data_IF_581363447093
#
_entry.id   IF_581363447093
#
_cell.length_a   1.000
_cell.length_b   1.000
_cell.length_c   1.000
_cell.angle_alpha   90.00
_cell.angle_beta   90.00
_cell.angle_gamma   90.00
#
_symmetry.space_group_name_H-M   'P 1'
#
loop_
_entity.id
_entity.type
_entity.pdbx_description
1 polymer ?
#
# COMPACT_ATOMS: atom_id res chain seq x y z
N UNK A 1 17.48 64.18 39.55
CA UNK A 1 18.18 63.81 38.36
C UNK A 1 18.10 61.73 38.33
N UNK A 2 17.13 60.84 37.51
CA UNK A 2 17.34 59.67 37.48
C UNK A 2 16.04 59.42 36.84
N UNK A 3 15.93 59.46 35.68
CA UNK A 3 15.49 59.42 34.60
C UNK A 3 16.05 58.45 33.28
N UNK A 4 15.65 57.49 33.18
CA UNK A 4 16.35 56.43 31.84
C UNK A 4 16.79 55.28 32.16
N UNK A 5 15.99 53.91 32.70
CA UNK A 5 16.49 52.55 32.73
C UNK A 5 15.15 51.82 31.95
N UNK A 6 13.78 52.37 31.74
CA UNK A 6 12.70 51.18 31.50
C UNK A 6 12.38 50.86 30.09
N UNK A 7 13.53 50.89 28.95
CA UNK A 7 13.76 50.95 27.35
C UNK A 7 13.73 49.44 27.09
N UNK A 8 14.53 49.21 28.23
CA UNK A 8 15.59 47.90 27.46
C UNK A 8 14.57 46.24 27.79
N UNK A 9 14.10 46.33 29.08
CA UNK A 9 13.04 44.67 29.12
C UNK A 9 12.25 44.91 28.49
N UNK A 10 11.49 45.32 27.70
CA UNK A 10 10.41 45.24 26.56
C UNK A 10 11.01 44.81 25.65
N UNK A 11 12.21 44.82 24.71
CA UNK A 11 12.99 44.18 24.11
C UNK A 11 13.48 42.82 24.29
N UNK A 12 13.95 42.50 24.97
CA UNK A 12 14.79 40.81 25.80
C UNK A 12 13.47 40.47 25.47
N UNK A 13 12.25 40.45 25.99
CA UNK A 13 11.69 39.56 26.40
C UNK A 13 10.99 39.28 24.72
N UNK A 14 10.66 40.42 23.69
CA UNK A 14 10.64 39.73 22.16
C UNK A 14 11.64 39.13 21.62
N UNK A 15 12.60 39.63 21.23
CA UNK A 15 14.22 38.36 21.14
C UNK A 15 14.04 36.88 21.64
N UNK A 16 13.75 36.84 23.01
CA UNK A 16 13.81 35.06 23.26
C UNK A 16 12.05 34.94 22.72
N UNK A 17 11.17 35.12 22.72
CA UNK A 17 9.99 35.05 22.10
C UNK A 17 10.19 34.27 20.69
N UNK A 18 11.22 34.87 19.58
CA UNK A 18 11.29 34.84 18.18
C UNK A 18 12.35 33.82 18.20
N UNK A 19 13.11 33.91 19.32
CA UNK A 19 14.23 32.59 19.39
C UNK A 19 13.59 30.98 19.57
N UNK A 20 12.75 31.07 20.53
CA UNK A 20 11.59 30.30 20.83
C UNK A 20 10.63 29.78 19.91
N UNK A 21 9.97 30.51 18.81
CA UNK A 21 9.01 30.40 17.83
C UNK A 21 9.54 29.53 16.92
N UNK A 22 10.87 29.24 16.20
CA UNK A 22 10.77 28.74 15.03
C UNK A 22 11.19 26.75 15.77
N UNK A 23 11.54 27.17 16.94
CA UNK A 23 12.12 25.74 17.68
C UNK A 23 10.78 25.26 17.78
N UNK A 24 10.05 25.89 18.53
CA UNK A 24 8.43 25.06 19.46
C UNK A 24 7.82 24.59 17.71
N UNK A 25 7.83 25.83 16.70
CA UNK A 25 7.38 25.43 14.80
C UNK A 25 7.95 23.77 14.52
N UNK A 26 9.55 23.71 14.93
CA UNK A 26 9.73 22.36 14.70
C UNK A 26 9.63 21.52 14.70
N UNK A 27 9.14 21.47 16.48
CA UNK A 27 9.14 19.89 17.69
C UNK A 27 7.69 19.63 16.94
N UNK A 28 6.51 20.81 16.36
CA UNK A 28 5.21 20.42 16.19
C UNK A 28 5.08 19.94 14.96
N UNK A 29 5.94 20.38 14.19
CA UNK A 29 5.85 19.71 12.69
C UNK A 29 6.61 18.28 12.38
N UNK A 30 7.28 18.15 13.57
CA UNK A 30 8.04 16.61 13.83
C UNK A 30 6.80 15.68 14.69
N UNK A 31 5.99 15.90 15.34
CA UNK A 31 4.80 15.39 15.58
C UNK A 31 4.16 14.98 15.35
N UNK A 32 3.11 15.84 13.96
CA UNK A 32 2.80 15.83 12.88
C UNK A 32 3.16 15.04 12.55
N UNK A 33 4.51 15.02 11.45
CA UNK A 33 4.96 13.53 10.76
C UNK A 33 5.09 12.39 11.45
N UNK A 34 5.23 12.69 12.84
CA UNK A 34 4.80 10.99 13.66
C UNK A 34 3.72 9.90 13.36
N UNK A 35 2.64 11.10 13.41
CA UNK A 35 1.03 10.85 13.44
C UNK A 35 1.06 10.69 11.90
N UNK A 36 1.54 11.25 10.67
CA UNK A 36 1.10 11.21 9.49
C UNK A 36 1.64 9.43 9.03
N UNK A 37 2.83 8.80 9.59
CA UNK A 37 3.44 8.13 9.34
C UNK A 37 3.00 6.69 10.38
N UNK A 38 2.23 6.92 11.90
CA UNK A 38 1.62 5.68 12.18
C UNK A 38 0.18 6.06 11.28
N UNK A 39 -0.21 6.92 11.13
CA UNK A 39 -1.41 6.51 9.96
C UNK A 39 -1.23 6.19 8.59
N UNK A 40 0.34 6.47 7.98
CA UNK A 40 0.00 5.55 6.58
C UNK A 40 0.50 4.03 6.77
N UNK A 41 1.05 3.76 8.46
CA UNK A 41 1.50 2.60 8.46
C UNK A 41 -0.37 1.48 9.02
N UNK A 42 -0.98 2.13 9.17
CA UNK A 42 -1.96 1.47 9.75
C UNK A 42 -3.20 1.19 8.46
N UNK A 43 -2.66 1.98 6.95
CA UNK A 43 -2.95 1.86 6.15
C UNK A 43 -2.27 1.19 5.05
N UNK A 44 -0.96 0.98 5.09
CA UNK A 44 -0.06 -0.17 4.31
C UNK A 44 -0.61 -1.65 4.99
N UNK A 45 -0.68 -1.63 6.48
CA UNK A 45 -0.86 -2.91 7.13
C UNK A 45 -2.42 -3.26 6.19
N UNK A 46 -3.55 -2.42 6.08
CA UNK A 46 -4.63 -2.69 5.81
C UNK A 46 -4.81 -3.16 4.44
N UNK A 47 -3.67 -2.68 3.53
CA UNK A 47 -3.52 -3.12 2.38
C UNK A 47 -2.85 -4.04 2.11
N UNK A 48 -1.89 -4.70 2.68
CA UNK A 48 -1.08 -5.90 2.96
C UNK A 48 -2.79 -7.03 3.34
N UNK A 49 -3.78 -7.01 4.21
CA UNK A 49 -4.54 -7.14 4.21
C UNK A 49 -5.57 -7.74 3.20
N UNK A 50 -5.77 -6.60 2.15
CA UNK A 50 -6.21 -6.81 1.19
C UNK A 50 -5.76 -7.04 -0.03
N UNK A 51 -4.55 -6.97 -0.01
CA UNK A 51 -3.95 -7.98 -0.77
C UNK A 51 -3.74 -9.48 -0.67
N UNK A 52 -3.53 -9.35 0.92
CA UNK A 52 -3.59 -11.16 1.15
C UNK A 52 -4.82 -12.03 0.69
N UNK A 53 -6.88 -11.06 0.80
CA UNK A 53 -7.93 -11.46 0.67
C UNK A 53 -7.52 -11.67 -1.18
N UNK A 54 -6.63 -10.92 -1.61
CA UNK A 54 -7.34 -10.87 -3.46
C UNK A 54 -6.30 -12.70 -3.72
N UNK A 55 -5.00 -12.59 -2.69
CA UNK A 55 -4.45 -13.27 -3.04
C UNK A 55 -4.81 -15.00 -2.97
N UNK A 56 -5.63 -15.00 -1.85
CA UNK A 56 -6.30 -16.01 -1.72
C UNK A 56 -7.29 -16.76 -2.97
N UNK A 57 -7.69 -15.87 -3.40
CA UNK A 57 -9.17 -16.10 -4.42
C UNK A 57 -8.26 -16.23 -5.89
N UNK A 58 -7.24 -15.60 -5.78
CA UNK A 58 -6.23 -15.44 -7.27
C UNK A 58 -5.40 -16.51 -7.63
N UNK A 59 -4.60 -17.05 -6.49
CA UNK A 59 -3.84 -17.88 -6.46
C UNK A 59 -4.35 -19.20 -7.09
N UNK A 60 -5.36 -19.88 -6.83
CA UNK A 60 -6.00 -20.74 -6.90
C UNK A 60 -6.56 -21.10 -8.57
N UNK A 61 -6.71 -19.90 -8.89
CA UNK A 61 -7.46 -19.55 -10.24
C UNK A 61 -6.49 -19.72 -10.97
N UNK A 62 -7.43 -20.24 -12.27
CA UNK A 62 -6.15 -20.13 -13.83
C UNK A 62 -6.40 -18.53 -14.29
N UNK A 63 -5.63 -17.71 -14.55
CA UNK A 63 -5.70 -16.31 -14.42
C UNK A 63 -4.91 -16.25 -16.33
N UNK A 64 -5.32 -15.66 -17.17
CA UNK A 64 -4.97 -15.34 -18.61
C UNK A 64 -4.38 -13.89 -18.35
N UNK A 65 -2.90 -13.94 -18.62
CA UNK A 65 -2.38 -12.71 -18.74
C UNK A 65 -2.85 -11.77 -20.40
N UNK A 66 -2.85 -10.65 -20.33
CA UNK A 66 -3.31 -9.38 -21.18
C UNK A 66 -1.86 -9.49 -22.21
N UNK A 67 -0.90 -9.47 -21.60
CA UNK A 67 -0.01 -8.65 -21.89
C UNK A 67 1.31 -9.82 -22.32
N UNK A 68 0.85 -10.68 -22.08
CA UNK A 68 1.93 -12.03 -22.60
C UNK A 68 1.19 -12.95 -23.21
N UNK A 69 0.20 -13.02 -23.16
CA UNK A 69 -1.26 -14.24 -23.32
C UNK A 69 -1.16 -15.65 -23.48
N UNK A 70 0.26 -15.61 -21.87
CA UNK A 70 0.06 -17.11 -21.35
C UNK A 70 -0.87 -16.96 -20.69
N UNK A 71 -1.25 -18.25 -20.20
CA UNK A 71 -2.29 -18.63 -19.03
C UNK A 71 -1.50 -19.23 -18.06
N UNK A 72 -1.93 -18.77 -17.05
CA UNK A 72 -1.34 -19.33 -15.65
C UNK A 72 -1.99 -20.00 -14.83
N UNK A 73 -1.57 -21.28 -15.03
CA UNK A 73 -2.22 -22.51 -14.66
C UNK A 73 -2.68 -22.08 -12.85
N UNK A 74 -3.49 -22.91 -12.44
CA UNK A 74 -3.78 -23.20 -10.86
C UNK A 74 -2.82 -23.20 -9.87
N UNK A 75 -2.74 -22.55 -8.88
CA UNK A 75 -1.66 -22.80 -7.89
C UNK A 75 -0.23 -22.34 -8.81
N UNK A 76 0.05 -21.69 -10.09
CA UNK A 76 1.33 -21.36 -10.55
C UNK A 76 1.19 -19.86 -10.40
N UNK A 77 2.37 -19.22 -9.94
CA UNK A 77 2.98 -17.55 -10.48
C UNK A 77 3.86 -17.72 -11.40
N UNK A 78 3.60 -18.09 -12.36
CA UNK A 78 4.36 -18.10 -13.61
C UNK A 78 4.73 -16.29 -14.45
N UNK A 79 6.00 -16.15 -14.09
CA UNK A 79 5.97 -15.08 -14.81
C UNK A 79 6.55 -13.85 -14.09
N UNK A 80 7.16 -14.04 -12.70
CA UNK A 80 7.94 -12.99 -11.83
C UNK A 80 6.72 -11.69 -11.44
N UNK A 81 7.91 -10.99 -11.91
CA UNK A 81 7.38 -9.55 -12.00
C UNK A 81 6.20 -9.13 -13.30
N UNK A 82 6.14 -9.84 -14.29
CA UNK A 82 5.15 -9.76 -14.56
C UNK A 82 4.10 -10.64 -14.61
N UNK A 83 3.63 -11.54 -13.54
CA UNK A 83 2.58 -12.23 -13.46
C UNK A 83 0.91 -11.37 -13.58
N UNK A 84 0.19 -12.09 -14.35
CA UNK A 84 -1.14 -11.35 -13.86
C UNK A 84 -1.76 -11.61 -12.51
N UNK A 85 -1.44 -12.17 -12.27
CA UNK A 85 -1.84 -12.86 -10.87
C UNK A 85 -1.57 -11.88 -10.16
N UNK A 86 -0.02 -11.33 -9.57
CA UNK A 86 0.51 -10.83 -8.90
C UNK A 86 0.14 -9.25 -9.10
N UNK A 87 0.20 -9.04 -10.88
CA UNK A 87 -0.48 -7.99 -11.28
C UNK A 87 -1.97 -7.49 -10.40
N UNK A 88 -3.06 -7.98 -10.56
CA UNK A 88 -4.12 -8.16 -9.94
C UNK A 88 -4.01 -8.53 -8.32
N UNK A 89 -3.10 -9.07 -7.42
CA UNK A 89 -2.95 -9.15 -5.69
C UNK A 89 -2.69 -7.28 -5.54
N UNK A 90 -1.20 -7.09 -6.57
CA UNK A 90 -0.71 -5.64 -5.90
C UNK A 90 -1.93 -4.60 -6.64
N UNK A 91 -2.56 -4.51 -7.50
CA UNK A 91 -3.49 -4.06 -7.69
C UNK A 91 -4.70 -3.67 -6.65
N UNK A 92 -4.88 -4.70 -5.39
CA UNK A 92 -5.36 -4.90 -4.54
C UNK A 92 -4.74 -3.91 -3.41
N UNK A 93 -4.04 -3.92 -3.51
CA UNK A 93 -2.57 -3.31 -2.23
C UNK A 93 -2.57 -1.88 -2.74
N UNK A 94 -2.64 -1.28 -4.18
CA UNK A 94 -2.48 -0.28 -4.56
C UNK A 94 -3.72 0.38 -4.00
N UNK A 95 -4.60 0.28 -4.58
CA UNK A 95 -6.06 0.44 -4.15
C UNK A 95 -6.30 1.57 -2.89
N UNK A 96 -5.54 0.61 -2.05
CA UNK A 96 -5.99 1.13 -0.49
C UNK A 96 -4.64 2.08 -0.30
N UNK A 97 -3.54 1.88 -1.14
CA UNK A 97 -2.62 2.93 -0.74
C UNK A 97 -2.75 4.53 -1.07
N UNK A 98 -3.98 4.65 -2.81
CA UNK A 98 -4.11 5.41 -2.67
C UNK A 98 -4.37 7.07 -1.62
N UNK A 99 -4.74 6.41 -0.77
CA UNK A 99 -5.51 6.86 0.39
C UNK A 99 -4.63 8.03 1.13
N UNK A 100 -3.53 7.14 1.03
CA UNK A 100 -1.88 8.20 1.69
C UNK A 100 -1.11 8.95 0.00
N UNK A 101 -1.52 8.53 -1.02
CA UNK A 101 -0.51 8.85 -1.67
C UNK A 101 -0.95 10.40 -1.98
N UNK A 102 0.68 11.19 -2.43
CA UNK A 102 0.27 12.23 -2.48
C UNK A 102 -0.42 13.07 -3.46
N UNK A 103 -0.34 13.74 -3.80
CA UNK A 103 -1.10 14.73 -5.15
C UNK A 103 -0.09 14.97 -6.18
N UNK A 104 -0.58 14.36 -7.57
CA UNK A 104 0.68 14.74 -8.29
C UNK A 104 1.03 15.70 -8.64
N UNK A 105 2.19 16.52 -8.69
CA UNK A 105 3.20 17.07 -8.91
C UNK A 105 3.95 16.68 -10.20
N UNK A 106 4.83 17.91 -10.53
CA UNK A 106 5.49 17.50 -11.50
C UNK A 106 6.90 17.38 -11.07
N UNK A 107 7.64 17.63 -9.94
CA UNK A 107 8.58 17.30 -9.53
C UNK A 107 8.52 15.40 -9.19
N UNK A 108 7.66 15.06 -9.01
CA UNK A 108 7.31 13.75 -8.41
C UNK A 108 6.98 12.89 -9.58
N UNK A 109 6.24 13.23 -10.28
CA UNK A 109 5.98 12.99 -11.69
C UNK A 109 7.27 12.94 -12.18
N UNK A 110 8.56 13.53 -11.87
CA UNK A 110 10.08 13.73 -12.56
C UNK A 110 10.66 12.48 -12.09
N UNK A 111 10.42 12.66 -10.73
CA UNK A 111 11.56 11.91 -9.86
C UNK A 111 10.49 9.95 -9.83
N UNK A 112 9.63 9.67 -9.87
CA UNK A 112 8.76 8.59 -10.04
C UNK A 112 9.23 8.41 -11.20
N UNK A 113 8.74 9.00 -12.77
CA UNK A 113 8.85 8.28 -14.44
C UNK A 113 7.46 8.15 -14.28
N UNK A 114 7.40 8.72 -15.08
CA UNK A 114 5.85 7.90 -16.03
C UNK A 114 5.94 6.86 -16.85
N UNK A 115 5.98 5.92 -15.74
CA UNK A 115 5.08 4.68 -15.44
C UNK A 115 3.99 4.42 -15.99
N UNK A 116 3.47 3.65 -16.86
CA UNK A 116 1.96 4.08 -17.55
C UNK A 116 1.30 3.32 -16.40
N UNK A 117 0.33 3.53 -15.51
CA UNK A 117 -0.15 3.33 -14.51
C UNK A 117 -0.87 2.22 -14.97
N UNK A 118 -0.94 0.63 -14.72
CA UNK A 118 -1.39 -0.60 -15.42
C UNK A 118 -3.00 -0.27 -15.63
N UNK A 119 -3.58 0.51 -14.75
CA UNK A 119 -4.82 1.36 -14.98
C UNK A 119 -4.48 2.90 -15.36
N UNK A 120 -5.63 2.87 -16.86
CA UNK A 120 -5.58 3.86 -17.79
C UNK A 120 -6.41 5.02 -16.70
N UNK A 121 -6.10 6.42 -16.85
CA UNK A 121 -6.73 7.00 -15.84
C UNK A 121 -8.51 6.71 -16.11
N UNK A 122 -9.19 6.64 -17.02
CA UNK A 122 -10.24 6.59 -16.54
C UNK A 122 -10.80 5.26 -16.10
N UNK A 123 -10.13 4.17 -15.98
CA UNK A 123 -10.88 3.06 -15.32
C UNK A 123 -10.20 3.41 -13.38
N UNK A 124 -9.63 4.19 -13.35
CA UNK A 124 -9.36 4.92 -12.17
C UNK A 124 -10.38 5.84 -11.74
N UNK A 125 -10.84 6.22 -12.24
CA UNK A 125 -11.66 7.13 -12.80
C UNK A 125 -13.42 6.69 -12.34
N UNK A 126 -13.67 5.47 -13.33
CA UNK A 126 -14.44 4.52 -13.19
C UNK A 126 -14.43 4.36 -11.64
N UNK A 127 -13.48 2.91 -11.06
CA UNK A 127 -13.28 2.78 -9.77
C UNK A 127 -13.64 3.99 -8.67
N UNK A 128 -13.52 4.86 -8.99
CA UNK A 128 -13.46 6.39 -7.74
C UNK A 128 -15.07 6.79 -7.87
N UNK A 129 -15.28 6.70 -8.82
CA UNK A 129 -16.81 6.86 -8.92
C UNK A 129 -17.76 5.79 -8.28
N UNK A 130 -17.21 4.48 -7.71
CA UNK A 130 -17.78 3.40 -7.54
C UNK A 130 -17.84 3.75 -5.59
N UNK A 131 -16.89 4.74 -5.03
CA UNK A 131 -16.76 4.83 -3.32
C UNK A 131 -16.84 6.49 -3.56
N UNK A 132 -16.96 7.68 -4.27
CA UNK A 132 -17.12 8.93 -4.07
C UNK A 132 -18.37 9.95 -4.79
N UNK A 133 -18.70 10.21 -3.99
CA UNK A 133 -19.91 11.29 -3.91
C UNK A 133 -20.44 12.00 -5.27
N UNK A 134 -19.15 11.99 -6.15
CA UNK A 134 -19.38 13.00 -7.04
C UNK A 134 -18.27 12.96 -7.79
N UNK A 135 -18.24 13.20 -9.52
CA UNK A 135 -16.95 13.60 -9.89
C UNK A 135 -15.45 14.50 -10.04
N UNK A 136 -16.06 14.98 -8.35
CA UNK A 136 -14.24 16.02 -8.28
C UNK A 136 -13.84 15.02 -7.07
N UNK A 137 -14.82 14.59 -6.72
CA UNK A 137 -13.68 13.29 -5.59
C UNK A 137 -13.12 12.41 -6.23
N UNK A 138 -13.94 12.06 -7.23
CA UNK A 138 -13.51 10.60 -8.19
C UNK A 138 -11.80 11.16 -8.88
N UNK A 139 -11.88 12.12 -9.56
CA UNK A 139 -10.96 12.94 -10.02
C UNK A 139 -9.50 13.46 -8.92
N UNK A 140 -9.98 13.83 -7.88
CA UNK A 140 -8.58 13.61 -6.95
C UNK A 140 -8.26 12.40 -6.38
N UNK A 141 -9.01 11.67 -6.48
CA UNK A 141 -8.60 10.05 -6.28
C UNK A 141 -7.81 9.65 -7.15
N UNK A 142 -8.00 9.45 -8.63
CA UNK A 142 -7.38 9.32 -9.79
C UNK A 142 -6.03 10.15 -9.73
N UNK A 143 -5.88 10.66 -9.25
CA UNK A 143 -4.86 11.91 -9.09
C UNK A 143 -3.27 11.29 -7.94
N UNK A 144 -4.38 11.03 -6.98
CA UNK A 144 -3.75 10.27 -5.92
C UNK A 144 -2.89 8.70 -6.44
N UNK A 145 -4.39 7.96 -6.90
CA UNK A 145 -4.09 7.05 -7.37
C UNK A 145 -2.74 6.64 -7.90
N UNK A 146 -2.61 7.45 -9.22
CA UNK A 146 -1.40 7.68 -10.03
C UNK A 146 0.43 7.04 -9.31
N UNK A 147 0.14 7.76 -7.99
CA UNK A 147 1.40 7.36 -7.60
C UNK A 147 1.31 5.57 -6.65
N UNK A 148 0.12 5.88 -6.53
CA UNK A 148 0.34 4.06 -5.65
C UNK A 148 0.09 2.84 -6.70
N UNK A 149 -0.20 3.30 -7.59
CA UNK A 149 0.05 2.11 -9.14
C UNK A 149 1.17 2.06 -9.93
N UNK A 150 2.33 3.33 -9.56
CA UNK A 150 3.92 2.72 -10.12
C UNK A 150 4.70 1.82 -9.83
N UNK A 151 5.09 1.41 -10.34
CA UNK A 151 5.80 -0.06 -10.42
C UNK A 151 6.54 -0.11 -9.43
N UNK A 152 7.28 0.57 -8.69
CA UNK A 152 8.50 1.15 -7.87
C UNK A 152 7.69 1.47 -6.45
N UNK A 153 6.63 2.13 -6.58
CA UNK A 153 6.12 3.19 -5.34
C UNK A 153 5.27 1.65 -4.24
N UNK A 154 4.33 0.78 -4.95
CA UNK A 154 3.70 -0.09 -4.30
C UNK A 154 3.95 -1.61 -4.83
N UNK A 155 5.23 -2.12 -3.99
CA UNK A 155 5.61 -3.76 -4.51
C UNK A 155 5.19 -4.45 -3.24
N UNK A 156 4.76 -5.71 -4.02
CA UNK A 156 4.43 -6.97 -3.26
C UNK A 156 5.13 -7.94 -3.33
N UNK A 157 5.39 -8.97 -2.47
CA UNK A 157 6.08 -10.17 -2.37
C UNK A 157 4.97 -11.16 -1.84
N UNK A 158 4.46 -12.17 -2.29
CA UNK A 158 4.11 -13.27 -2.06
C UNK A 158 4.46 -14.49 -1.94
N UNK A 159 4.61 -15.28 -0.36
CA UNK A 159 5.10 -16.53 -0.43
C UNK A 159 4.38 -17.54 0.35
N UNK A 160 4.22 -18.50 -0.73
CA UNK A 160 3.13 -19.69 -0.56
C UNK A 160 3.67 -20.81 -0.22
N UNK A 161 3.26 -20.72 1.47
CA UNK A 161 4.31 -21.58 2.06
C UNK A 161 3.53 -23.49 1.59
N UNK A 162 4.40 -23.72 0.92
CA UNK A 162 3.53 -25.54 0.41
C UNK A 162 4.69 -26.20 1.74
N UNK A 163 3.14 -27.23 1.87
CA UNK A 163 3.38 -27.78 3.36
C UNK A 163 4.48 -29.28 2.88
N UNK A 164 5.72 -29.76 3.50
CA UNK A 164 6.60 -30.66 3.18
C UNK A 164 6.06 -31.69 3.08
N UNK A 165 5.29 -32.60 1.85
CA UNK A 165 4.28 -33.76 2.13
C UNK A 165 3.34 -33.73 1.30
N UNK A 166 2.81 -32.44 0.79
CA UNK A 166 1.85 -32.15 -0.70
C UNK A 166 2.23 -32.57 -1.65
N UNK A 167 1.97 -33.99 -2.28
CA UNK A 167 2.13 -34.55 -3.59
C UNK A 167 2.28 -33.24 -4.67
N UNK A 168 2.79 -33.42 -5.82
CA UNK A 168 2.60 -32.50 -7.01
C UNK A 168 1.69 -31.80 -7.44
N UNK A 169 0.62 -31.97 -6.49
CA UNK A 169 -0.53 -31.19 -7.05
C UNK A 169 -0.76 -30.33 -5.81
N UNK A 170 -0.39 -29.21 -5.65
CA UNK A 170 -0.91 -28.46 -4.14
C UNK A 170 -2.39 -28.33 -3.33
N UNK A 171 -1.83 -28.92 -2.01
CA UNK A 171 -2.78 -29.51 -1.39
C UNK A 171 -3.81 -27.77 -0.68
N UNK A 172 -5.21 -28.32 -0.33
CA UNK A 172 -6.24 -27.33 -0.31
C UNK A 172 -5.69 -26.08 0.90
N UNK A 173 -4.97 -26.39 1.82
CA UNK A 173 -4.06 -26.10 2.66
C UNK A 173 -2.85 -25.08 2.42
N UNK A 174 -3.14 -23.97 1.72
CA UNK A 174 -1.20 -23.29 1.22
C UNK A 174 -1.88 -22.39 2.47
N UNK A 175 -0.61 -22.04 3.46
CA UNK A 175 -0.75 -20.57 3.90
C UNK A 175 0.26 -19.27 3.01
N UNK A 176 -0.73 -18.42 3.16
CA UNK A 176 -0.37 -17.50 1.61
C UNK A 176 0.00 -16.29 2.65
N UNK A 177 1.22 -15.78 2.50
CA UNK A 177 1.81 -14.58 3.22
C UNK A 177 2.19 -14.02 2.26
N UNK A 178 1.48 -12.41 2.61
CA UNK A 178 1.96 -11.24 1.30
C UNK A 178 2.47 -10.39 2.08
N UNK A 179 3.63 -9.71 1.51
CA UNK A 179 4.53 -8.58 2.05
C UNK A 179 4.23 -7.62 1.10
N UNK A 180 3.79 -5.97 1.35
CA UNK A 180 3.53 -5.39 0.79
C UNK A 180 4.65 -4.32 1.03
N UNK A 181 5.72 -3.36 0.22
CA UNK A 181 6.03 -2.39 0.70
C UNK A 181 5.36 -1.11 0.19
N UNK A 182 5.39 0.09 0.46
CA UNK A 182 5.06 1.10 0.20
C UNK A 182 5.75 2.05 0.30
N UNK A 183 6.46 2.91 -0.87
CA UNK A 183 7.38 4.09 -0.60
C UNK A 183 6.01 5.29 0.13
N UNK A 184 6.41 5.30 1.33
CA UNK A 184 5.39 6.39 2.16
C UNK A 184 6.13 8.08 1.52
N UNK A 185 5.45 8.96 0.78
CA UNK A 185 5.92 10.69 0.27
C UNK A 185 6.36 11.43 2.12
N UNK A 186 7.77 11.78 2.17
CA UNK A 186 7.19 12.82 3.38
C UNK A 186 7.14 14.23 2.93
N UNK A 187 6.20 15.04 3.63
CA UNK A 187 5.89 16.10 3.34
C UNK A 187 6.25 17.27 3.88
N UNK A 188 7.09 16.55 5.22
CA UNK A 188 7.19 17.44 6.15
C UNK A 188 8.90 17.69 5.91
N UNK A 189 9.92 19.18 5.32
CA UNK A 189 11.30 19.05 5.02
C UNK A 189 12.06 18.64 5.90
N UNK A 190 11.72 19.41 7.09
CA UNK A 190 12.62 18.81 8.14
C UNK A 190 12.84 17.59 8.61
N UNK A 191 11.66 16.73 8.47
CA UNK A 191 11.98 15.12 8.83
C UNK A 191 12.79 14.28 7.44
N UNK A 192 12.62 14.92 6.57
CA UNK A 192 13.04 14.01 5.05
C UNK A 192 14.49 13.88 5.00
N UNK A 193 15.40 14.70 5.62
CA UNK A 193 16.82 14.67 5.84
C UNK A 193 16.94 13.53 7.17
N UNK A 194 16.44 13.41 7.87
CA UNK A 194 16.45 12.29 9.13
C UNK A 194 16.15 11.29 8.65
N UNK A 195 14.46 11.13 8.56
CA UNK A 195 14.10 9.80 8.24
C UNK A 195 13.47 9.19 6.89
N UNK A 196 13.83 10.51 5.57
CA UNK A 196 13.64 9.95 4.63
C UNK A 196 15.25 9.06 3.41
N UNK A 197 15.07 8.45 2.76
CA UNK A 197 15.54 7.75 1.52
C UNK A 197 15.00 9.11 0.39
N UNK A 198 16.39 9.22 -0.56
CA UNK A 198 15.87 10.11 -1.15
C UNK A 198 15.65 9.15 -2.75
N UNK A 199 14.97 9.65 -3.44
CA UNK A 199 14.18 9.00 -4.79
C UNK A 199 15.53 8.56 -5.76
N UNK A 200 15.73 7.86 -6.03
CA UNK A 200 16.56 7.60 -7.42
C UNK A 200 16.48 8.86 -8.37
N UNK A 201 17.19 9.53 -8.57
CA UNK A 201 17.59 10.53 -10.09
C UNK A 201 17.42 12.24 -9.52
N UNK A 202 16.69 12.33 -7.80
CA UNK A 202 16.25 13.25 -7.27
C UNK A 202 17.48 14.70 -7.67
N UNK A 203 17.27 15.81 -8.06
CA UNK A 203 18.50 16.74 -8.12
C UNK A 203 19.07 16.66 -6.77
N UNK A 204 20.53 17.02 -7.02
CA UNK A 204 21.83 17.07 -5.84
C UNK A 204 21.36 18.23 -4.52
N UNK A 205 20.02 18.93 -4.75
CA UNK A 205 19.64 20.45 -3.72
C UNK A 205 18.26 20.01 -3.83
N UNK A 206 17.95 18.62 -3.33
CA UNK A 206 16.63 18.96 -2.53
C UNK A 206 15.76 18.07 -3.76
N UNK A 207 15.69 16.73 -3.74
CA UNK A 207 14.42 16.25 -4.33
C UNK A 207 13.84 15.40 -3.58
N UNK A 208 12.69 14.40 -3.59
CA UNK A 208 11.49 14.14 -3.24
C UNK A 208 12.04 13.26 -2.04
N UNK A 209 11.61 12.88 -0.84
CA UNK A 209 12.25 12.09 -0.05
C UNK A 209 11.33 10.82 0.34
N UNK A 210 11.08 9.66 0.63
CA UNK A 210 10.24 8.48 0.91
C UNK A 210 10.92 7.80 2.26
N UNK A 211 9.66 7.47 2.81
CA UNK A 211 9.94 6.45 4.13
C UNK A 211 9.61 4.61 3.16
N UNK A 212 9.96 3.86 3.23
CA UNK A 212 9.39 2.68 2.89
C UNK A 212 8.82 2.07 4.14
N UNK A 213 7.74 1.72 3.94
CA UNK A 213 6.94 1.39 5.65
C UNK A 213 6.34 -0.35 4.57
N UNK A 214 6.92 -1.33 5.42
CA UNK A 214 6.81 -3.01 4.73
C UNK A 214 5.73 -3.32 6.22
N UNK A 215 4.52 -4.19 5.40
CA UNK A 215 3.55 -4.74 6.96
C UNK A 215 3.72 -6.00 5.91
N UNK A 216 3.09 -7.12 6.59
CA UNK A 216 2.89 -8.57 6.21
C UNK A 216 1.54 -9.28 7.05
N UNK A 217 1.09 -9.69 6.17
CA UNK A 217 -0.24 -10.36 6.22
C UNK A 217 -0.30 -12.03 5.93
N UNK A 218 -0.39 -12.46 6.77
CA UNK A 218 -1.02 -14.27 6.51
C UNK A 218 -1.82 -14.67 6.18
N UNK A 219 -2.92 -14.92 5.57
CA UNK A 219 -3.77 -16.07 5.51
C UNK A 219 -3.82 -17.41 4.85
N UNK A 220 -4.66 -18.09 5.67
CA UNK A 220 -5.05 -19.39 4.90
C UNK A 220 -5.96 -19.72 3.66
N UNK A 221 -5.29 -20.50 2.88
CA UNK A 221 -6.21 -20.46 1.68
C UNK A 221 -7.26 -21.30 1.98
N UNK A 222 -8.28 -20.60 1.66
CA UNK A 222 -9.88 -21.37 1.76
C UNK A 222 -10.40 -21.96 0.89
N UNK A 223 -10.00 -23.17 0.40
CA UNK A 223 -10.19 -23.94 -0.81
C UNK A 223 -11.04 -24.82 0.18
N UNK A 224 -11.94 -24.98 -0.83
CA UNK A 224 -13.75 -25.78 -0.64
C UNK A 224 -13.09 -26.65 0.34
N UNK A 225 -13.64 -26.74 1.26
CA UNK A 225 -14.59 -27.91 2.65
C UNK A 225 -14.80 -28.88 1.11
N UNK A 226 -14.11 -29.91 0.66
CA UNK A 226 -14.06 -31.12 0.20
C UNK A 226 -15.73 -31.74 0.99
N UNK A 227 -16.64 -31.50 0.37
CA UNK A 227 -18.15 -32.21 1.65
C UNK A 227 -17.74 -33.32 1.09
N UNK A 228 -18.08 -34.39 2.43
CA UNK A 228 -17.97 -35.52 2.36
C UNK A 228 -18.98 -36.03 0.63
N UNK A 229 -17.99 -36.98 0.05
CA UNK A 229 -18.27 -37.37 -1.22
C UNK A 229 -20.12 -37.78 -1.10
N UNK A 230 -20.69 -37.18 -1.56
CA UNK A 230 -22.05 -37.84 -1.73
C UNK A 230 -22.59 -39.18 -1.86
N UNK A 231 -21.54 -40.12 -2.20
CA UNK A 231 -21.46 -41.65 -2.05
C UNK A 231 -21.50 -42.06 -0.21
N UNK A 232 -21.18 -41.07 0.94
CA UNK A 232 -21.58 -41.17 1.82
C UNK A 232 -22.75 -41.42 2.82
N UNK A 233 -24.31 -40.86 1.71
CA UNK A 233 -25.29 -40.74 1.89
C UNK A 233 -25.99 -42.57 1.89
N UNK A 234 -25.47 -42.95 1.29
CA UNK A 234 -25.49 -44.73 1.11
C UNK A 234 -25.52 -45.41 2.75
N UNK A 235 -25.18 -44.90 3.66
CA UNK A 235 -24.48 -45.83 4.69
C UNK A 235 -25.42 -45.40 5.71
N UNK A 236 -26.97 -44.48 5.42
CA UNK A 236 -27.64 -43.89 6.60
C UNK A 236 -29.33 -44.64 6.50
N UNK A 237 -29.41 -45.16 5.33
CA UNK A 237 -30.78 -45.73 4.68
C UNK A 237 -31.33 -46.93 5.26
N UNK A 238 -29.76 -47.47 6.11
CA UNK A 238 -30.48 -49.21 6.59
C UNK A 238 -31.12 -49.52 7.42
N UNK A 239 -31.29 -48.00 8.92
CA UNK A 239 -31.53 -48.34 10.12
C UNK A 239 -33.33 -48.12 10.12
N UNK A 240 -34.12 -49.36 10.54
CA UNK A 240 -35.30 -49.44 10.79
C UNK A 240 -36.47 -48.70 10.79
N UNK A 241 -37.56 -49.01 10.06
CA UNK A 241 -39.09 -49.27 10.54
C UNK A 241 -39.27 -50.41 10.12
N UNK A 242 -39.47 -50.97 11.22
CA UNK A 242 -40.69 -52.65 11.22
C UNK A 242 -41.63 -52.22 12.23
#
# INVERSE_FOLDING_TARGET
MGCGRQRSDRGAVVVQFMLLLPLLLSILLLVLQVGLIAQAKLVVNYAAFAAARSAVVVIPSAVRSSLTGLEEGPNEIAGGERSAKLAIIRRAAALACAAISPPRSAELAAAVGEDEAVLGRAQLEAVALLFSGGSSSAGQYADRAWYAFAGDNTTIDVDVESHPGAGTGGTSYSLVTVTVTYRYFLAAPFADRLLGTQFEGAALWGGPYYLPIVERYTLTSEDDLVFPDPSLGDLFEDEDVS
#
